data_IF_423414547825
#
_entry.id   IF_423414547825
#
_cell.length_a   1.000
_cell.length_b   1.000
_cell.length_c   1.000
_cell.angle_alpha   90.00
_cell.angle_beta   90.00
_cell.angle_gamma   90.00
#
_symmetry.space_group_name_H-M   'P 1'
#
loop_
_entity.id
_entity.type
_entity.pdbx_description
1 polymer ?
#
# COMPACT_ATOMS: atom_id res chain seq x y z
N UNK A 1 4.96 1.73 3.25
CA UNK A 1 4.27 2.61 3.88
C UNK A 1 3.12 2.29 4.98
N UNK A 2 3.18 2.50 6.21
CA UNK A 2 1.95 2.07 7.17
C UNK A 2 0.60 2.96 6.86
N UNK A 3 -0.09 2.70 7.66
CA UNK A 3 -1.85 3.62 7.31
C UNK A 3 -1.66 4.90 8.15
N UNK A 4 -1.12 4.72 9.34
CA UNK A 4 -0.64 5.90 9.74
C UNK A 4 0.61 6.93 9.30
N UNK A 5 1.60 6.93 8.13
CA UNK A 5 2.44 7.56 7.60
C UNK A 5 1.30 8.53 6.23
N UNK A 6 0.91 7.21 5.53
CA UNK A 6 0.04 7.31 4.42
C UNK A 6 -1.20 8.55 5.43
N UNK A 7 -1.83 8.43 6.30
CA UNK A 7 -2.50 9.08 6.90
C UNK A 7 -2.08 10.62 7.39
N UNK A 8 -1.06 10.59 7.93
CA UNK A 8 -0.13 12.34 7.69
C UNK A 8 0.35 12.55 6.38
N UNK A 9 0.10 11.58 5.28
CA UNK A 9 0.51 12.35 3.84
C UNK A 9 -0.79 13.21 3.59
N UNK A 10 -1.56 12.24 3.56
CA UNK A 10 -2.99 12.78 3.03
C UNK A 10 -3.63 14.14 4.02
N UNK A 11 -3.37 14.34 4.76
CA UNK A 11 -3.93 15.51 5.50
C UNK A 11 -2.77 16.35 5.39
N UNK A 12 -1.64 16.36 4.84
CA UNK A 12 -0.37 17.24 4.61
C UNK A 12 -0.91 17.60 3.25
N UNK A 13 -0.92 17.29 1.96
CA UNK A 13 -1.52 16.90 0.96
C UNK A 13 -2.78 17.92 0.66
N UNK A 14 -3.78 17.67 1.48
CA UNK A 14 -4.84 18.07 2.16
C UNK A 14 -4.61 19.82 2.06
N UNK A 15 -4.05 19.87 3.25
CA UNK A 15 -3.65 21.21 3.37
C UNK A 15 -2.93 22.37 2.84
N UNK A 16 -2.20 21.41 2.26
CA UNK A 16 -1.32 22.10 1.16
C UNK A 16 -2.09 22.27 -0.19
N UNK A 17 -3.11 21.74 -0.66
CA UNK A 17 -4.01 22.33 -1.41
C UNK A 17 -5.11 23.41 -1.03
N UNK A 18 -5.08 23.68 0.72
CA UNK A 18 -6.01 24.55 1.05
C UNK A 18 -7.08 23.98 1.06
N UNK A 19 -7.65 22.58 0.70
CA UNK A 19 -9.33 21.87 1.05
C UNK A 19 -9.29 21.75 2.24
N UNK A 20 -10.74 21.93 2.72
CA UNK A 20 -10.99 21.56 4.07
C UNK A 20 -11.77 19.79 4.29
N UNK A 21 -12.42 19.28 4.83
CA UNK A 21 -12.72 18.17 5.12
C UNK A 21 -14.22 17.69 4.63
N UNK A 22 -14.95 19.02 4.44
CA UNK A 22 -15.92 19.12 3.75
C UNK A 22 -16.08 19.37 2.25
N UNK A 23 -15.08 20.22 2.03
CA UNK A 23 -14.64 20.01 0.51
C UNK A 23 -14.47 18.58 -0.26
N UNK A 24 -13.07 17.76 0.20
CA UNK A 24 -13.35 16.66 -0.30
C UNK A 24 -14.14 15.81 -0.08
N UNK A 25 -15.20 15.69 1.07
CA UNK A 25 -16.40 15.08 1.48
C UNK A 25 -17.44 15.77 -0.17
N UNK A 26 -17.52 16.34 -0.49
CA UNK A 26 -18.33 17.40 -1.73
C UNK A 26 -17.42 16.60 -3.10
N UNK A 27 -16.45 16.09 -2.92
CA UNK A 27 -15.58 16.00 -4.53
C UNK A 27 -15.76 14.32 -4.50
N UNK A 28 -15.42 13.65 -2.99
CA UNK A 28 -14.76 12.46 -3.17
C UNK A 28 -16.45 11.48 -2.82
N UNK A 29 -17.29 12.18 -2.67
CA UNK A 29 -18.53 11.64 -1.99
C UNK A 29 -18.31 10.72 -0.55
N UNK A 30 -17.21 11.09 0.18
CA UNK A 30 -16.75 10.15 1.20
C UNK A 30 -17.11 10.94 1.96
N UNK A 31 -17.91 10.57 3.30
CA UNK A 31 -17.92 11.30 4.72
C UNK A 31 -16.42 11.93 5.10
N UNK A 32 -16.59 13.17 5.68
CA UNK A 32 -16.12 13.70 6.16
C UNK A 32 -15.27 12.91 8.17
N UNK A 33 -16.15 12.15 8.45
CA UNK A 33 -15.60 11.22 9.43
C UNK A 33 -15.21 10.38 8.89
N UNK A 34 -15.39 9.38 8.25
CA UNK A 34 -14.27 8.75 7.20
C UNK A 34 -12.93 9.19 6.83
N UNK A 35 -12.70 10.02 6.12
CA UNK A 35 -11.36 10.95 5.81
C UNK A 35 -10.59 11.38 6.78
N UNK A 36 -11.11 11.88 8.39
CA UNK A 36 -10.53 12.19 9.53
C UNK A 36 -10.16 10.87 10.21
N UNK A 37 -10.92 9.63 10.13
CA UNK A 37 -9.95 8.54 10.62
C UNK A 37 -9.22 8.32 9.30
N UNK A 38 -9.12 8.02 8.54
CA UNK A 38 -7.53 8.16 7.34
C UNK A 38 -6.77 8.79 7.77
N UNK A 39 -7.11 10.19 8.28
CA UNK A 39 -5.98 11.13 8.18
C UNK A 39 -5.24 10.92 9.82
N UNK A 40 -5.76 9.82 10.59
CA UNK A 40 -5.43 9.11 11.98
C UNK A 40 -4.79 7.99 11.58
N UNK A 41 -4.91 7.72 10.65
CA UNK A 41 -4.44 6.02 10.10
C UNK A 41 -5.53 4.82 10.45
N UNK A 42 -6.41 5.46 11.01
CA UNK A 42 -7.62 4.26 11.59
C UNK A 42 -8.58 3.77 10.68
N UNK A 43 -7.50 3.51 9.28
CA UNK A 43 -8.51 3.14 8.25
C UNK A 43 -7.48 1.53 7.49
N UNK A 44 -8.32 0.99 6.71
CA UNK A 44 -7.51 -0.24 6.23
C UNK A 44 -6.82 -0.04 4.54
N UNK A 45 -5.55 0.04 4.41
CA UNK A 45 -4.38 0.77 3.35
C UNK A 45 -4.73 0.28 2.02
N UNK A 46 -6.19 -0.10 2.36
CA UNK A 46 -6.48 -0.82 0.37
C UNK A 46 -8.06 -0.55 0.81
N UNK A 47 -9.31 0.39 1.44
CA UNK A 47 -9.94 0.58 1.23
C UNK A 47 -10.57 0.99 -0.09
N UNK A 48 -11.75 0.59 -0.56
CA UNK A 48 -12.00 1.44 -1.87
C UNK A 48 -12.30 2.89 -1.73
N UNK A 49 -12.68 3.51 -0.56
CA UNK A 49 -13.12 4.98 0.18
C UNK A 49 -11.11 5.59 0.19
N UNK A 50 -10.13 5.17 1.12
CA UNK A 50 -8.87 5.80 0.86
C UNK A 50 -8.23 5.56 -0.49
N UNK A 51 -8.66 4.60 -1.05
CA UNK A 51 -8.46 4.75 -2.83
C UNK A 51 -8.66 5.66 -3.40
N UNK A 52 -9.81 6.06 -3.67
CA UNK A 52 -10.53 7.06 -4.26
C UNK A 52 -10.14 8.70 -3.55
N UNK A 53 -9.66 8.68 -2.28
CA UNK A 53 -9.37 10.94 -1.30
C UNK A 53 -7.97 9.89 -1.92
N UNK A 54 -6.52 9.12 -2.17
CA UNK A 54 -5.65 9.38 -2.91
C UNK A 54 -5.60 9.58 -3.95
N UNK A 55 -6.33 8.90 -5.14
CA UNK A 55 -6.61 9.48 -6.34
C UNK A 55 -6.85 10.90 -6.28
N UNK A 56 -7.77 11.54 -5.55
CA UNK A 56 -8.62 12.85 -5.83
C UNK A 56 -6.77 13.82 -5.13
N UNK A 57 -6.67 13.07 -3.90
CA UNK A 57 -4.80 13.93 -3.44
C UNK A 57 -4.18 13.94 -4.57
N UNK A 58 -3.83 13.04 -5.66
CA UNK A 58 -2.96 12.88 -6.69
C UNK A 58 -1.68 12.17 -5.67
N UNK A 59 -2.64 11.46 -4.80
CA UNK A 59 -1.03 10.38 -3.52
C UNK A 59 -0.67 9.41 -4.41
N UNK A 60 0.34 9.21 -4.79
CA UNK A 60 0.86 8.08 -5.33
C UNK A 60 0.88 7.20 -3.88
N UNK A 61 -0.09 6.30 -4.10
CA UNK A 61 -0.38 5.06 -3.27
C UNK A 61 0.19 3.42 -3.31
N UNK A 62 1.13 3.70 -4.33
CA UNK A 62 1.89 1.93 -4.44
C UNK A 62 2.11 1.65 -3.45
N UNK A 63 1.93 0.58 -2.95
CA UNK A 63 2.42 -0.19 -2.11
C UNK A 63 4.08 -0.40 -2.10
N UNK A 64 4.31 0.20 -3.02
CA UNK A 64 5.99 -0.14 -3.25
C UNK A 64 6.57 1.43 -3.19
N UNK A 65 6.05 2.37 -3.52
CA UNK A 65 6.79 3.82 -3.70
C UNK A 65 7.52 4.37 -2.42
N UNK A 66 7.57 3.49 -0.96
CA UNK A 66 8.10 4.59 0.07
C UNK A 66 9.56 3.77 0.01
N UNK A 67 9.75 2.50 -0.69
CA UNK A 67 10.99 1.90 -0.63
C UNK A 67 12.46 2.43 -2.03
N UNK A 68 12.61 3.73 -1.48
CA UNK A 68 13.88 3.78 -2.32
C UNK A 68 14.98 4.13 -1.91
N UNK A 69 15.71 3.41 -0.94
CA UNK A 69 16.94 2.98 -1.46
C UNK A 69 17.25 1.21 -1.30
N UNK A 70 17.42 0.03 -2.07
CA UNK A 70 18.56 -1.01 -1.58
C UNK A 70 17.99 -1.63 -0.53
N UNK A 71 16.95 -2.34 -0.53
CA UNK A 71 16.93 -3.81 -0.33
C UNK A 71 16.23 -4.89 -1.54
N UNK A 72 16.72 -5.33 -2.67
CA UNK A 72 16.48 -5.72 -3.85
C UNK A 72 15.77 -7.12 -3.38
N UNK A 73 14.31 -7.33 -4.15
CA UNK A 73 14.07 -8.56 -3.31
C UNK A 73 14.38 -10.17 -3.15
N UNK A 74 16.08 -10.14 -3.74
CA UNK A 74 16.50 -10.75 -3.13
C UNK A 74 17.61 -10.75 -1.94
N UNK A 75 17.63 -9.37 -2.20
CA UNK A 75 18.22 -8.93 -0.49
C UNK A 75 17.40 -9.46 0.54
N UNK A 76 15.75 -9.17 0.37
CA UNK A 76 15.09 -9.74 1.80
C UNK A 76 14.90 -11.09 1.58
N UNK A 77 14.57 -11.63 0.56
CA UNK A 77 14.82 -13.15 0.77
C UNK A 77 15.81 -13.44 1.17
N UNK A 78 17.12 -13.03 1.13
CA UNK A 78 18.05 -13.27 1.39
C UNK A 78 18.31 -13.06 3.32
N UNK A 79 17.76 -11.86 3.90
CA UNK A 79 17.92 -11.46 5.20
C UNK A 79 16.78 -12.83 5.79
N UNK A 80 15.66 -13.26 4.94
CA UNK A 80 14.63 -14.14 5.39
C UNK A 80 14.89 -15.60 5.91
N UNK A 81 15.80 -15.80 4.84
CA UNK A 81 17.21 -16.99 4.83
C UNK A 81 17.55 -17.18 5.92
N UNK A 82 18.55 -15.99 5.91
CA UNK A 82 19.75 -15.88 7.01
C UNK A 82 19.15 -15.96 8.48
N UNK A 83 17.89 -15.31 8.77
CA UNK A 83 16.94 -15.59 10.02
C UNK A 83 16.30 -16.28 10.29
N UNK A 84 15.74 -17.31 9.15
CA UNK A 84 15.35 -18.72 9.68
C UNK A 84 15.37 -19.86 8.24
N UNK A 85 17.03 -20.36 8.51
CA UNK A 85 17.04 -20.83 7.59
C UNK A 85 16.58 -22.14 7.17
N UNK A 86 15.70 -22.76 7.83
CA UNK A 86 14.98 -24.17 7.91
C UNK A 86 13.69 -23.38 6.65
N UNK A 87 13.47 -21.95 6.29
CA UNK A 87 12.51 -21.58 5.44
C UNK A 87 12.92 -22.17 4.26
N UNK A 88 13.85 -22.14 3.87
CA UNK A 88 14.32 -21.93 2.07
C UNK A 88 13.92 -22.57 1.43
N UNK A 89 13.24 -24.31 1.95
CA UNK A 89 12.96 -25.25 1.05
C UNK A 89 11.36 -24.60 0.99
N UNK A 90 10.74 -23.88 2.02
CA UNK A 90 9.10 -23.61 2.35
C UNK A 90 8.78 -22.76 1.27
N UNK A 91 10.10 -21.23 0.85
CA UNK A 91 10.06 -20.18 0.28
C UNK A 91 10.24 -20.70 -1.30
N UNK A 92 11.27 -21.96 -1.69
CA UNK A 92 11.18 -22.67 -2.46
C UNK A 92 10.21 -23.06 -3.35
N UNK A 93 9.39 -24.31 -2.47
CA UNK A 93 7.96 -24.32 -3.00
C UNK A 93 7.17 -23.67 -3.22
N UNK A 94 6.37 -22.63 -2.59
CA UNK A 94 5.50 -22.00 -2.91
C UNK A 94 6.20 -21.15 -4.33
N UNK A 95 7.26 -20.82 -4.10
CA UNK A 95 7.41 -19.52 -5.71
C UNK A 95 7.13 -20.76 -6.63
N UNK A 96 7.47 -22.05 -6.80
CA UNK A 96 7.71 -23.24 -7.97
C UNK A 96 6.27 -22.85 -8.02
N UNK A 97 5.28 -23.39 -7.09
CA UNK A 97 3.85 -23.24 -7.12
C UNK A 97 3.10 -22.22 -7.65
N UNK A 98 3.82 -20.72 -7.58
CA UNK A 98 3.19 -19.17 -8.45
C UNK A 98 3.78 -19.24 -9.54
N UNK A 99 5.27 -19.98 -9.64
CA UNK A 99 5.63 -19.74 -11.39
C UNK A 99 4.41 -20.81 -12.19
N UNK A 100 4.57 -22.02 -11.61
CA UNK A 100 3.20 -23.17 -12.45
C UNK A 100 2.15 -22.58 -12.47
N UNK A 101 1.38 -22.05 -11.99
CA UNK A 101 0.54 -21.46 -11.82
C UNK A 101 0.07 -20.01 -12.55
N UNK A 102 1.15 -19.40 -12.90
CA UNK A 102 1.56 -18.48 -13.90
C UNK A 102 1.57 -18.88 -15.57
N UNK A 103 2.15 -20.36 -15.91
CA UNK A 103 2.27 -20.88 -17.21
C UNK A 103 1.33 -21.72 -17.18
N UNK A 104 0.51 -22.04 -15.90
CA UNK A 104 -0.67 -22.63 -16.52
C UNK A 104 -1.87 -21.87 -17.05
N UNK A 105 -1.54 -20.22 -16.65
CA UNK A 105 -2.31 -18.87 -16.44
C UNK A 105 -3.06 -18.49 -17.81
N UNK A 106 -1.48 -18.57 -18.52
CA UNK A 106 -1.52 -17.94 -19.89
C UNK A 106 -1.66 -18.69 -21.09
N UNK A 107 -1.67 -20.30 -20.75
CA UNK A 107 -1.96 -21.41 -21.69
C UNK A 107 -3.52 -21.49 -22.06
N UNK A 108 -4.24 -20.51 -21.78
CA UNK A 108 -6.15 -20.31 -21.90
C UNK A 108 -5.94 -18.86 -23.07
#
# INVERSE_FOLDING_TARGET
>A
MNASDLGKRIKAVRKQKGFTLQYLHQSTGIHYTQISKMERGECKLLSKNLLKVCDFLHILHSPDSAYSRSEGVVDRVQALIQSWPQSEGLIRHFLEGVELALKTGQAK
#
